data_IF_963198445206
#
_entry.id   IF_963198445206
#
_cell.length_a   1.000
_cell.length_b   1.000
_cell.length_c   1.000
_cell.angle_alpha   90.00
_cell.angle_beta   90.00
_cell.angle_gamma   90.00
#
_symmetry.space_group_name_H-M   'P 1'
#
loop_
_entity.id
_entity.type
_entity.pdbx_description
1 polymer ?
#
# COMPACT_ATOMS: atom_id res chain seq x y z
N UNK A 1 -2.13 -20.12 -12.11
CA UNK A 1 -1.36 -18.24 -12.37
C UNK A 1 -1.84 -17.56 -11.06
N UNK A 2 -0.56 -17.45 -10.58
CA UNK A 2 -0.73 -16.66 -9.07
C UNK A 2 -0.55 -15.54 -9.13
N UNK A 3 -1.34 -14.70 -8.35
CA UNK A 3 -1.31 -12.98 -8.42
C UNK A 3 -0.12 -12.09 -8.42
N UNK A 4 1.24 -12.65 -8.20
CA UNK A 4 2.07 -12.48 -8.34
C UNK A 4 2.71 -12.73 -9.66
N UNK A 5 2.29 -13.52 -10.48
CA UNK A 5 2.82 -13.60 -11.63
C UNK A 5 2.06 -12.76 -12.66
N UNK A 6 0.96 -12.18 -12.32
CA UNK A 6 0.25 -11.53 -13.06
C UNK A 6 0.97 -10.13 -13.08
N UNK A 7 1.04 -9.99 -11.22
CA UNK A 7 1.87 -8.65 -11.44
C UNK A 7 3.55 -8.17 -12.23
N UNK A 8 3.99 -9.41 -11.69
CA UNK A 8 5.71 -9.34 -12.04
C UNK A 8 5.19 -9.28 -13.79
N UNK A 9 4.43 -9.68 -14.63
CA UNK A 9 4.19 -10.05 -16.12
C UNK A 9 3.65 -8.24 -16.34
N UNK A 10 3.00 -7.69 -15.35
CA UNK A 10 2.92 -6.38 -15.55
C UNK A 10 3.99 -5.34 -15.92
N UNK A 11 4.60 -6.17 -14.17
CA UNK A 11 6.15 -5.10 -14.02
C UNK A 11 6.93 -5.19 -15.40
N UNK A 12 7.59 -6.26 -16.06
CA UNK A 12 8.06 -7.20 -17.28
C UNK A 12 7.71 -6.78 -18.21
N UNK A 13 6.39 -6.05 -19.16
CA UNK A 13 5.94 -5.92 -19.88
C UNK A 13 6.40 -4.20 -19.68
N UNK A 14 6.27 -2.99 -18.48
CA UNK A 14 6.89 -2.09 -18.23
C UNK A 14 8.37 -1.43 -18.07
N UNK A 15 9.06 -3.02 -17.61
CA UNK A 15 10.31 -2.87 -18.25
C UNK A 15 11.20 -2.87 -19.32
N UNK A 16 10.00 -3.77 -20.77
CA UNK A 16 10.40 -3.67 -21.85
C UNK A 16 10.32 -2.15 -22.64
N UNK A 17 9.42 -1.37 -21.96
CA UNK A 17 8.65 -0.49 -22.32
C UNK A 17 9.68 1.19 -21.87
N UNK A 18 10.98 1.00 -21.34
CA UNK A 18 12.08 1.62 -21.54
C UNK A 18 12.50 2.91 -22.81
N UNK A 19 11.94 2.67 -23.70
CA UNK A 19 11.88 3.38 -25.34
C UNK A 19 11.59 4.68 -24.50
N UNK A 20 11.74 5.74 -24.19
CA UNK A 20 10.74 7.26 -24.17
C UNK A 20 9.97 7.58 -25.02
N UNK A 21 9.99 7.30 -26.61
CA UNK A 21 9.14 7.54 -27.51
C UNK A 21 7.97 6.72 -27.37
N UNK A 22 7.96 5.51 -27.05
CA UNK A 22 6.68 4.54 -26.70
C UNK A 22 5.19 5.01 -25.51
N UNK A 23 6.55 5.52 -24.26
CA UNK A 23 5.27 6.03 -22.88
C UNK A 23 4.87 6.98 -23.39
N UNK A 24 4.67 8.18 -24.57
CA UNK A 24 3.66 9.25 -24.72
C UNK A 24 2.72 8.86 -25.69
N UNK A 25 2.79 8.08 -26.24
CA UNK A 25 1.51 7.42 -26.88
C UNK A 25 0.75 6.35 -27.21
N UNK A 26 0.93 5.47 -26.18
CA UNK A 26 0.07 3.82 -26.27
C UNK A 26 -0.35 3.48 -24.64
N UNK A 27 0.22 4.01 -23.12
CA UNK A 27 -0.13 3.45 -22.37
C UNK A 27 -1.08 3.86 -22.05
N UNK A 28 -1.53 5.26 -21.50
CA UNK A 28 -2.71 5.86 -20.69
C UNK A 28 -4.35 5.14 -20.31
N UNK A 29 -4.23 4.52 -22.18
CA UNK A 29 -5.90 4.81 -22.02
C UNK A 29 -6.75 2.95 -21.52
N UNK A 30 -5.81 2.11 -21.87
CA UNK A 30 -5.82 0.95 -20.97
C UNK A 30 -5.19 0.87 -19.86
N UNK A 31 -3.77 0.89 -19.70
CA UNK A 31 -3.22 0.82 -18.00
C UNK A 31 -3.67 1.37 -16.57
N UNK A 32 -4.33 2.22 -17.06
CA UNK A 32 -5.31 2.86 -16.08
C UNK A 32 -6.53 2.43 -15.23
N UNK A 33 -7.45 1.99 -16.25
CA UNK A 33 -8.42 0.84 -16.19
C UNK A 33 -8.13 -0.12 -15.38
N UNK A 34 -6.83 -0.98 -16.26
CA UNK A 34 -6.33 -2.37 -15.45
C UNK A 34 -5.89 -2.09 -13.79
N UNK A 35 -4.47 -0.97 -13.78
CA UNK A 35 -4.94 -0.56 -12.70
C UNK A 35 -5.64 -0.14 -11.45
N UNK A 36 -7.31 0.51 -11.64
CA UNK A 36 -7.76 0.74 -11.12
C UNK A 36 -8.80 -0.69 -10.78
N UNK A 37 -8.79 -1.74 -11.81
CA UNK A 37 -9.02 -3.33 -11.78
C UNK A 37 -8.50 -3.79 -10.25
N UNK A 38 -6.89 -3.75 -10.80
CA UNK A 38 -6.24 -4.16 -9.82
C UNK A 38 -6.27 -3.89 -8.08
N UNK A 39 -6.72 -2.32 -7.68
CA UNK A 39 -6.95 -1.62 -6.40
C UNK A 39 -8.41 -2.60 -5.84
N UNK A 40 -9.64 -2.58 -7.00
CA UNK A 40 -10.43 -2.56 -6.38
C UNK A 40 -10.23 -4.30 -5.77
N UNK A 41 -9.40 -4.73 -6.60
CA UNK A 41 -9.77 -6.43 -6.69
C UNK A 41 -9.03 -6.45 -5.13
N UNK A 42 -7.76 -5.88 -4.54
CA UNK A 42 -7.12 -6.28 -3.82
C UNK A 42 -8.01 -5.76 -2.33
N UNK A 43 -8.66 -4.66 -2.39
CA UNK A 43 -9.53 -3.95 -1.69
C UNK A 43 -11.03 -4.96 -1.18
N UNK A 44 -11.12 -5.72 -2.30
CA UNK A 44 -12.22 -6.95 -1.95
C UNK A 44 -11.48 -8.18 -1.23
N UNK A 45 -10.55 -8.74 -1.89
CA UNK A 45 -9.70 -9.45 -1.20
C UNK A 45 -9.32 -9.56 -0.05
N UNK A 46 -9.10 -8.25 0.46
CA UNK A 46 -8.77 -7.53 1.75
C UNK A 46 -9.06 -8.35 2.96
N UNK A 47 -11.01 -8.11 2.74
CA UNK A 47 -11.83 -8.55 3.82
C UNK A 47 -11.73 -10.64 4.25
N UNK A 48 -12.06 -10.82 2.93
CA UNK A 48 -11.67 -12.22 2.68
C UNK A 48 -10.33 -13.19 3.38
N UNK A 49 -8.96 -12.57 3.01
CA UNK A 49 -7.87 -12.40 3.82
C UNK A 49 -7.99 -12.60 4.87
N UNK A 50 -8.53 -11.32 5.90
CA UNK A 50 -8.27 -11.29 7.09
C UNK A 50 -9.28 -12.06 7.77
N UNK A 51 -10.45 -11.93 7.34
CA UNK A 51 -11.59 -13.22 8.27
C UNK A 51 -11.07 -14.95 8.12
N UNK A 52 -10.69 -15.46 6.50
CA UNK A 52 -10.13 -16.71 6.54
C UNK A 52 -9.15 -17.28 6.96
N UNK A 53 -7.81 -15.86 7.09
CA UNK A 53 -6.22 -16.50 7.45
C UNK A 53 -5.54 -15.66 8.40
N UNK A 54 -6.65 -14.91 9.30
CA UNK A 54 -5.92 -14.45 10.37
C UNK A 54 -6.44 -15.37 11.80
N UNK A 55 -7.28 -15.66 11.77
CA UNK A 55 -7.73 -16.11 13.46
C UNK A 55 -7.83 -17.06 14.12
N UNK A 56 -7.98 -18.35 12.87
CA UNK A 56 -7.53 -19.88 13.08
C UNK A 56 -6.31 -20.21 12.71
N UNK A 57 -5.89 -19.92 11.33
CA UNK A 57 -5.04 -20.92 10.29
C UNK A 57 -4.25 -19.59 9.83
N UNK A 58 -3.58 -19.00 10.57
CA UNK A 58 -2.65 -17.85 10.41
C UNK A 58 -1.12 -18.31 8.87
N UNK A 59 -1.81 -18.26 7.70
CA UNK A 59 -1.04 -18.06 6.41
C UNK A 59 -0.19 -17.08 6.29
N UNK A 60 1.50 -16.57 6.73
CA UNK A 60 2.59 -16.53 6.50
C UNK A 60 2.88 -16.16 5.08
N UNK A 61 2.65 -16.89 4.24
CA UNK A 61 2.77 -16.70 2.38
C UNK A 61 1.73 -15.95 2.28
N UNK A 62 0.56 -15.99 2.27
CA UNK A 62 -0.61 -14.83 1.83
C UNK A 62 -0.78 -13.73 1.75
N UNK A 63 -0.08 -13.59 3.33
CA UNK A 63 0.27 -12.02 3.84
C UNK A 63 1.00 -11.52 3.15
N UNK A 64 2.00 -12.22 2.77
CA UNK A 64 3.65 -11.90 2.30
C UNK A 64 3.31 -11.32 0.58
N UNK A 65 2.87 -12.40 0.92
CA UNK A 65 2.48 -12.33 -1.14
C UNK A 65 1.71 -11.10 -1.06
N UNK A 66 0.48 -10.57 -0.71
CA UNK A 66 -0.51 -9.55 -0.19
C UNK A 66 0.95 -8.32 -0.18
N UNK A 67 1.36 -8.17 1.33
CA UNK A 67 2.33 -6.86 1.32
C UNK A 67 3.64 -6.65 -0.34
N UNK A 68 3.86 -7.73 -0.40
CA UNK A 68 4.54 -7.72 -2.11
C UNK A 68 4.20 -7.19 -2.93
N UNK A 69 2.82 -7.39 -3.16
CA UNK A 69 1.67 -6.69 -4.32
C UNK A 69 1.85 -5.57 -3.90
N UNK A 70 1.47 -4.85 -2.85
CA UNK A 70 1.13 -3.76 -2.57
C UNK A 70 1.89 -2.68 -2.66
N UNK A 71 2.99 -3.30 -1.97
CA UNK A 71 4.86 -2.08 -2.58
C UNK A 71 5.03 -2.08 -3.76
N UNK A 72 4.84 -2.94 -4.68
CA UNK A 72 4.98 -3.31 -6.19
C UNK A 72 4.25 -2.19 -7.18
N UNK A 73 3.05 -2.34 -6.32
CA UNK A 73 1.89 -1.44 -7.08
C UNK A 73 2.15 -0.17 -7.10
N UNK A 74 2.18 0.06 -5.58
CA UNK A 74 2.48 1.34 -5.07
C UNK A 74 3.95 2.20 -5.42
N UNK A 75 4.72 1.37 -6.27
CA UNK A 75 6.48 1.66 -6.75
C UNK A 75 6.61 1.57 -8.31
N UNK A 76 5.72 1.01 -8.96
CA UNK A 76 5.56 1.10 -10.08
C UNK A 76 5.69 2.12 -11.19
N UNK A 77 6.48 2.68 -11.88
CA UNK A 77 7.10 3.61 -12.54
C UNK A 77 5.83 4.29 -13.19
N UNK A 78 4.76 3.50 -13.91
CA UNK A 78 3.66 3.86 -14.61
C UNK A 78 2.94 4.40 -14.16
N UNK A 79 2.37 4.51 -12.82
CA UNK A 79 1.83 4.84 -11.70
C UNK A 79 2.43 6.90 -11.41
N UNK A 80 3.97 7.15 -11.19
CA UNK A 80 4.28 8.33 -11.23
C UNK A 80 3.67 9.20 -12.07
N UNK A 81 2.83 9.88 -11.70
CA UNK A 81 2.22 10.98 -12.23
C UNK A 81 2.74 11.74 -12.56
N UNK A 82 4.09 12.40 -11.76
CA UNK A 82 5.16 13.73 -11.60
C UNK A 82 5.95 13.81 -13.06
N UNK A 83 5.92 12.70 -13.89
CA UNK A 83 6.43 12.23 -14.78
C UNK A 83 5.03 12.31 -16.54
N UNK A 84 4.33 12.55 -16.21
CA UNK A 84 3.11 12.78 -16.91
C UNK A 84 2.68 14.35 -17.47
N UNK A 85 2.46 14.94 -18.68
CA UNK A 85 1.88 15.74 -18.95
C UNK A 85 1.00 16.21 -18.24
N UNK A 86 0.84 17.75 -17.63
CA UNK A 86 0.31 18.30 -16.46
C UNK A 86 -1.98 17.93 -17.50
N UNK A 87 -2.26 18.49 -18.31
CA UNK A 87 -3.71 17.98 -18.98
C UNK A 87 -3.78 16.84 -18.97
N UNK A 88 -3.20 15.39 -19.04
CA UNK A 88 -3.36 14.68 -18.88
C UNK A 88 -3.35 13.59 -17.48
N UNK A 89 -2.55 14.49 -16.86
CA UNK A 89 -2.64 14.22 -15.42
C UNK A 89 -3.78 14.80 -14.63
N UNK A 90 -4.30 15.34 -15.33
CA UNK A 90 -5.79 16.26 -14.49
C UNK A 90 -6.50 15.37 -14.84
N UNK A 91 -6.86 14.64 -15.66
CA UNK A 91 -7.58 13.83 -16.38
C UNK A 91 -7.91 12.67 -15.54
N UNK A 92 -6.87 12.02 -15.22
CA UNK A 92 -6.40 10.61 -14.17
C UNK A 92 -6.77 10.67 -13.06
N UNK A 93 -6.17 12.02 -12.42
CA UNK A 93 -7.06 12.37 -10.83
C UNK A 93 -7.69 12.54 -10.95
N UNK A 94 -8.90 13.18 -12.13
CA UNK A 94 -9.79 13.45 -12.13
C UNK A 94 -11.32 11.95 -11.72
N UNK A 95 -10.15 11.41 -13.02
CA UNK A 95 -11.23 10.39 -12.62
C UNK A 95 -10.70 9.07 -12.39
N UNK A 96 -9.62 8.98 -11.61
CA UNK A 96 -9.25 7.59 -10.69
C UNK A 96 -8.95 7.35 -9.62
N UNK A 97 -8.79 9.41 -9.57
CA UNK A 97 -7.92 10.17 -8.06
C UNK A 97 -6.26 9.44 -8.30
N UNK A 98 -5.23 9.64 -7.25
CA UNK A 98 -3.71 8.90 -7.11
C UNK A 98 -4.26 7.09 -6.48
N UNK A 99 -4.01 6.11 -7.33
CA UNK A 99 -4.39 5.28 -7.10
C UNK A 99 -3.39 4.46 -6.20
N UNK A 100 -1.94 4.68 -5.60
CA UNK A 100 -1.04 4.80 -5.61
C UNK A 100 -1.11 4.97 -3.61
N UNK A 101 -1.87 6.47 -3.36
CA UNK A 101 -2.57 6.47 -2.25
C UNK A 101 -3.66 5.36 -1.45
N UNK A 102 -4.46 5.34 -2.87
CA UNK A 102 -5.34 4.12 -2.55
C UNK A 102 -4.98 2.62 -1.82
N UNK A 103 -3.67 2.37 -2.43
CA UNK A 103 -3.19 1.26 -2.43
C UNK A 103 -2.53 1.08 -0.94
N UNK A 104 -1.95 2.49 -0.54
CA UNK A 104 -1.22 2.92 0.49
C UNK A 104 -1.98 2.86 1.74
N UNK A 105 -3.40 3.20 1.62
CA UNK A 105 -4.27 2.77 2.73
C UNK A 105 -4.72 1.40 3.17
N UNK A 106 -4.89 1.22 2.14
CA UNK A 106 -4.98 -0.24 2.09
C UNK A 106 -4.08 -1.42 3.09
N UNK A 107 -2.76 -0.87 2.17
CA UNK A 107 -1.65 -1.25 2.75
C UNK A 107 -1.95 -1.42 4.60
N UNK A 108 -1.77 -0.15 5.17
CA UNK A 108 -2.27 0.59 6.30
C UNK A 108 -3.15 -0.22 7.29
N UNK A 109 -4.04 -0.17 6.21
CA UNK A 109 -5.48 -1.12 7.13
C UNK A 109 -4.84 -2.51 7.56
N UNK A 110 -4.51 -3.31 6.11
CA UNK A 110 -4.05 -4.69 6.22
C UNK A 110 -2.88 -4.84 7.08
N UNK A 111 -1.66 -3.91 7.26
CA UNK A 111 -0.97 -3.98 8.43
C UNK A 111 -1.70 -3.80 9.41
N UNK A 112 -2.52 -3.25 10.21
CA UNK A 112 -3.00 -3.08 11.58
C UNK A 112 -3.91 -4.55 11.92
N UNK A 113 -4.00 -5.04 10.75
CA UNK A 113 -4.44 -6.39 10.97
C UNK A 113 -3.53 -7.32 11.67
N UNK A 114 -2.63 -7.64 10.56
CA UNK A 114 -1.58 -8.55 11.33
C UNK A 114 -1.91 -8.40 13.05
N UNK A 115 -2.35 -8.26 13.62
CA UNK A 115 -2.22 -8.44 15.50
C UNK A 115 -0.61 -8.80 15.69
N UNK A 116 -0.50 -9.99 16.57
CA UNK A 116 0.75 -9.85 16.80
C UNK A 116 1.86 -10.83 15.93
N UNK A 117 1.20 -11.06 14.86
CA UNK A 117 1.73 -11.58 13.81
C UNK A 117 2.96 -10.74 12.95
N UNK A 118 2.67 -9.48 13.17
CA UNK A 118 3.66 -8.47 12.43
C UNK A 118 5.17 -8.36 12.70
N UNK A 119 5.42 -8.69 13.92
CA UNK A 119 6.88 -9.52 14.73
C UNK A 119 7.78 -10.20 13.41
N UNK A 120 6.68 -11.42 12.58
CA UNK A 120 7.64 -12.10 11.47
C UNK A 120 7.66 -11.40 10.46
N UNK A 121 6.86 -10.42 10.04
CA UNK A 121 6.92 -9.48 9.06
C UNK A 121 8.03 -8.61 8.55
N UNK A 122 8.07 -8.04 9.64
CA UNK A 122 9.51 -6.69 10.08
C UNK A 122 10.40 -6.29 9.54
N UNK A 123 10.99 -7.67 10.05
CA UNK A 123 12.59 -8.44 9.44
C UNK A 123 12.61 -8.20 7.46
N UNK A 124 11.53 -8.69 7.01
CA UNK A 124 11.31 -8.65 5.46
C UNK A 124 10.59 -7.62 4.96
N UNK A 125 9.67 -6.46 5.71
CA UNK A 125 9.22 -5.39 5.23
C UNK A 125 9.69 -4.46 5.92
N UNK A 126 10.83 -4.44 6.10
CA UNK A 126 11.24 -2.86 6.51
C UNK A 126 11.89 -2.38 5.12
N UNK A 127 12.67 -2.83 4.75
CA UNK A 127 13.16 -2.28 3.27
C UNK A 127 12.22 -2.15 2.04
N UNK A 128 11.20 -3.09 1.84
CA UNK A 128 9.95 -2.93 0.76
C UNK A 128 9.44 -1.85 1.30
N UNK A 129 9.13 -1.31 2.70
CA UNK A 129 8.48 0.09 2.84
C UNK A 129 8.77 1.30 2.95
N UNK A 130 10.37 1.23 3.54
CA UNK A 130 11.24 2.60 2.64
C UNK A 130 11.13 2.47 1.58
N UNK A 131 11.27 1.50 0.46
CA UNK A 131 10.91 1.49 -1.06
C UNK A 131 9.93 2.94 -0.83
N UNK A 132 8.78 2.41 -0.54
CA UNK A 132 7.38 3.53 -0.63
C UNK A 132 7.21 4.57 -0.06
N UNK A 133 8.09 4.99 0.79
CA UNK A 133 8.35 6.49 1.04
C UNK A 133 9.08 7.04 -0.17
N UNK A 134 10.03 6.62 -0.76
CA UNK A 134 10.85 7.58 -2.05
C UNK A 134 9.89 7.70 -2.87
N UNK A 135 8.69 7.34 -3.22
CA UNK A 135 7.60 7.78 -3.93
C UNK A 135 7.53 9.25 -3.81
N UNK A 136 7.55 10.12 -4.69
CA UNK A 136 7.27 11.68 -4.58
C UNK A 136 6.13 11.88 -4.39
N UNK A 137 5.56 11.17 -3.61
CA UNK A 137 4.04 11.20 -3.29
C UNK A 137 3.61 11.65 -1.94
N UNK A 138 3.41 12.62 -1.24
CA UNK A 138 3.46 13.33 0.18
C UNK A 138 2.47 12.42 0.94
N UNK A 139 1.03 12.29 0.34
CA UNK A 139 0.33 11.67 1.18
C UNK A 139 0.36 10.34 1.57
N UNK A 140 1.14 9.22 0.44
CA UNK A 140 1.44 7.91 0.88
C UNK A 140 2.56 8.11 2.20
N UNK A 141 3.62 9.38 1.98
CA UNK A 141 4.64 9.15 2.80
C UNK A 141 3.47 9.22 4.33
N UNK A 142 3.19 10.50 4.25
CA UNK A 142 2.16 10.26 5.48
C UNK A 142 1.18 9.25 6.02
N UNK A 143 0.77 8.06 5.31
CA UNK A 143 0.35 6.60 5.59
C UNK A 143 1.57 5.93 5.99
N UNK A 144 2.89 5.78 5.45
CA UNK A 144 3.30 5.24 6.06
C UNK A 144 4.52 5.41 7.61
N UNK A 145 4.38 6.66 7.82
CA UNK A 145 4.89 6.93 9.07
C UNK A 145 4.28 6.20 10.14
N UNK A 146 2.91 6.19 10.37
CA UNK A 146 2.66 5.36 11.66
C UNK A 146 2.63 4.06 11.32
N UNK A 147 2.86 3.15 10.44
CA UNK A 147 3.52 2.18 10.05
C UNK A 147 5.01 1.64 10.22
N UNK A 148 6.27 2.74 10.54
CA UNK A 148 7.24 2.56 10.76
C UNK A 148 7.30 2.63 12.15
N UNK A 149 6.33 3.44 13.04
CA UNK A 149 6.10 3.59 14.29
C UNK A 149 5.42 2.62 14.95
N UNK A 150 4.86 1.68 14.56
CA UNK A 150 4.41 0.71 15.02
C UNK A 150 5.32 -0.58 14.74
N UNK A 151 6.29 -0.30 13.35
CA UNK A 151 7.53 -1.53 13.88
C UNK A 151 8.69 -1.20 14.89
N UNK A 152 8.65 0.01 15.25
CA UNK A 152 9.88 0.13 16.00
C UNK A 152 8.96 -0.07 17.34
N UNK A 153 8.07 -0.10 17.74
CA UNK A 153 7.38 -0.05 18.96
C UNK A 153 7.57 -1.81 19.15
N UNK A 154 7.00 -2.77 17.98
CA UNK A 154 7.20 -4.22 18.29
C UNK A 154 8.76 -4.50 18.50
N UNK A 155 9.69 -3.86 17.49
CA UNK A 155 10.99 -4.21 17.70
C UNK A 155 11.53 -4.07 19.44
N UNK A 156 10.89 -3.09 19.75
CA UNK A 156 11.39 -2.31 21.26
C UNK A 156 10.88 -3.32 22.12
N UNK A 157 9.74 -3.92 22.13
CA UNK A 157 8.98 -4.73 22.95
C UNK A 157 9.91 -5.98 23.19
N UNK A 158 9.99 -6.55 21.91
CA UNK A 158 10.66 -7.69 21.41
C UNK A 158 12.14 -7.67 22.42
N UNK A 159 13.11 -6.67 22.29
CA UNK A 159 14.11 -6.46 22.58
C UNK A 159 14.68 -5.67 24.02
N UNK A 160 13.28 -5.34 24.43
CA UNK A 160 13.37 -5.07 25.90
C UNK A 160 14.59 -3.74 25.66
N UNK A 161 14.77 -2.58 25.36
CA UNK A 161 15.85 -1.53 25.83
C UNK A 161 15.41 -0.16 24.96
N UNK A 162 14.88 0.34 25.37
CA UNK A 162 14.00 2.09 25.14
C UNK A 162 14.95 2.98 24.68
N UNK A 163 16.78 2.85 25.02
CA UNK A 163 17.77 3.83 24.57
C UNK A 163 18.13 3.61 23.38
N UNK A 164 18.12 2.85 22.77
CA UNK A 164 18.79 2.27 20.88
C UNK A 164 17.93 2.80 20.14
N UNK A 165 16.41 2.96 20.24
CA UNK A 165 15.85 3.27 18.96
C UNK A 165 15.76 4.59 18.72
N UNK A 166 15.36 5.45 19.64
CA UNK A 166 15.62 6.69 19.64
C UNK A 166 16.70 7.92 18.56
N UNK A 167 18.13 6.49 19.06
CA UNK A 167 19.46 6.85 18.30
C UNK A 167 19.62 6.79 16.44
N UNK A 168 18.54 6.17 16.52
CA UNK A 168 18.45 5.50 14.78
C UNK A 168 17.75 6.86 13.94
N UNK A 169 16.52 7.09 14.54
CA UNK A 169 15.64 8.00 14.31
C UNK A 169 16.59 9.20 13.63
N UNK A 170 17.49 9.50 14.12
CA UNK A 170 17.90 11.04 14.24
C UNK A 170 18.97 11.10 12.98
N UNK A 171 19.01 9.88 12.76
CA UNK A 171 20.24 9.58 11.39
C UNK A 171 19.70 9.35 9.86
N UNK A 172 18.13 9.53 10.28
CA UNK A 172 17.60 9.43 9.43
C UNK A 172 16.76 10.35 8.95
N UNK A 173 16.63 11.74 9.85
CA UNK A 173 16.05 12.82 9.61
C UNK A 173 14.90 13.49 9.95
N UNK A 174 13.85 11.94 10.38
CA UNK A 174 13.03 11.64 10.44
C UNK A 174 12.34 12.70 12.46
N UNK A 175 11.51 13.43 12.02
CA UNK A 175 10.99 13.97 13.34
C UNK A 175 10.29 13.12 13.94
N UNK A 176 10.62 13.44 15.80
CA UNK A 176 9.86 12.43 16.34
C UNK A 176 8.42 12.43 16.26
N UNK A 177 7.83 11.37 16.09
CA UNK A 177 6.13 11.59 15.93
C UNK A 177 5.54 11.84 16.76
N UNK A 178 5.02 12.76 16.48
CA UNK A 178 3.84 13.44 17.46
C UNK A 178 2.80 13.12 18.04
N UNK A 179 2.82 12.15 19.01
CA UNK A 179 2.02 11.44 20.31
C UNK A 179 0.60 11.30 19.62
N UNK A 180 0.23 12.69 18.82
CA UNK A 180 -1.29 12.13 18.17
C UNK A 180 -1.13 11.65 16.70
N UNK A 181 -1.10 10.84 16.51
CA UNK A 181 -0.93 10.40 14.81
C UNK A 181 -2.52 9.78 14.34
N UNK A 182 -2.79 11.46 13.93
CA UNK A 182 -4.18 11.67 13.41
C UNK A 182 -5.46 10.85 13.31
N UNK A 183 -6.30 10.93 14.61
CA UNK A 183 -7.72 9.93 14.39
C UNK A 183 -8.46 10.02 13.30
N UNK A 184 -8.15 11.08 12.68
CA UNK A 184 -9.27 11.48 10.91
C UNK A 184 -8.58 10.75 9.93
N UNK A 185 -7.19 9.76 10.03
CA UNK A 185 -6.91 9.14 9.14
C UNK A 185 -7.29 7.65 9.53
N UNK A 186 -7.45 7.14 10.76
CA UNK A 186 -8.35 6.32 11.26
C UNK A 186 -9.86 6.57 11.02
N UNK A 187 -10.34 7.61 11.29
CA UNK A 187 -12.12 7.65 10.74
C UNK A 187 -11.91 7.62 9.48
N UNK A 188 -11.60 7.81 8.47
CA UNK A 188 -11.11 7.91 7.02
C UNK A 188 -10.95 6.41 6.57
N UNK A 189 -9.92 5.47 7.26
CA UNK A 189 -10.19 4.20 6.33
C UNK A 189 -10.98 3.90 7.10
N UNK A 190 -11.76 3.54 8.81
CA UNK A 190 -12.82 3.04 8.77
C UNK A 190 -14.12 3.70 8.42
N UNK A 191 -14.40 4.38 7.78
CA UNK A 191 -15.39 5.24 7.03
C UNK A 191 -15.50 4.36 6.15
N UNK A 192 -14.63 4.28 5.32
CA UNK A 192 -14.50 3.59 3.89
C UNK A 192 -14.89 1.98 3.64
N UNK A 193 -14.10 1.40 5.04
CA UNK A 193 -14.42 -0.02 4.84
C UNK A 193 -16.19 -0.07 5.29
N UNK A 194 -17.17 0.71 6.23
CA UNK A 194 -18.01 0.92 6.15
C UNK A 194 -19.12 0.98 4.80
N UNK A 195 -17.83 1.83 4.01
CA UNK A 195 -19.07 2.12 2.74
C UNK A 195 -19.35 0.77 1.70
N UNK A 196 -18.59 0.10 1.98
CA UNK A 196 -18.09 -1.02 1.08
C UNK A 196 -19.29 -2.36 1.48
N UNK A 197 -19.63 -2.14 2.61
CA UNK A 197 -20.59 -3.38 3.43
C UNK A 197 -22.34 -2.58 2.88
N UNK A 198 -22.27 -1.42 2.87
CA UNK A 198 -23.46 -0.54 2.08
C UNK A 198 -23.72 -0.88 1.06
N UNK A 199 -22.77 -1.00 -0.12
CA UNK A 199 -22.91 -1.33 -1.62
C UNK A 199 -23.02 -2.64 -1.46
N UNK A 200 -22.52 -3.83 -0.89
CA UNK A 200 -22.50 -5.21 -0.92
C UNK A 200 -24.45 -5.60 -0.52
N UNK A 201 -24.57 -5.07 0.46
CA UNK A 201 -26.48 -5.31 1.48
C UNK A 201 -26.87 -4.94 0.38
N UNK A 202 -26.79 -4.13 -0.82
CA UNK A 202 -27.71 -3.93 -2.12
C UNK A 202 -28.14 -4.64 -3.44
N UNK A 203 -26.80 -5.60 -3.41
CA UNK A 203 -26.71 -6.67 -4.69
C UNK A 203 -26.70 -8.36 -4.02
N UNK A 204 -27.00 -8.01 -2.62
CA UNK A 204 -27.94 -9.26 -2.07
C UNK A 204 -29.17 -9.60 -2.31
N UNK A 205 -29.87 -8.18 -2.75
CA UNK A 205 -31.37 -8.30 -3.08
C UNK A 205 -32.02 -8.15 -4.19
N UNK A 206 -31.48 -8.51 -5.34
CA UNK A 206 -31.82 -8.51 -6.82
C UNK A 206 -31.70 -10.03 -7.19
#
# INVERSE_FOLDING_TARGET
MSCSDFAHRLCTVDAKLSDATVSLLILPNALFPCCSIIVTTVQYLSSALHKNFTETDFDFKVWNSYFSLAVLFINQPSLQLEIIMSAKRKKILDKYGDMRVMMAYELFSMWQNLGEHKIHFIPGMIGPFLGVTLVPQPEVRNIMIPIFHDMMDWEQRKNGNFKQVGRRLVVLGLPPPPLAVNLKLIRMARRRSRGNELCLGRLESC
#
